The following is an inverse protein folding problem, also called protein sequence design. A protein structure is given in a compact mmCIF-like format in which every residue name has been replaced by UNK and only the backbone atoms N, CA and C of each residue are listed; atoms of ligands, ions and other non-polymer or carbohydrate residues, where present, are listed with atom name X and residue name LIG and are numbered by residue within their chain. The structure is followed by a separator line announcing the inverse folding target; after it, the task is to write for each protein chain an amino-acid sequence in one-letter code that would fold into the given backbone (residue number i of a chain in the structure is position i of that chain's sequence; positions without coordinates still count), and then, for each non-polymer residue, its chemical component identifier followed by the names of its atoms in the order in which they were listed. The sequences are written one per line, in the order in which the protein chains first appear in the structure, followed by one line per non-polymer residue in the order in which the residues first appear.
data_IF_478827252222
#
_entry.id   IF_478827252222
#
_cell.length_a   1.000
_cell.length_b   1.000
_cell.length_c   1.000
_cell.angle_alpha   90.00
_cell.angle_beta   90.00
_cell.angle_gamma   90.00
#
_symmetry.space_group_name_H-M   'P 1'
#
loop_
_entity.id
_entity.type
_entity.pdbx_description
1 polymer ?
#
# COMPACT_ATOMS: atom_id res chain seq x y z
N UNK A 1 63.45 -6.86 27.06
CA UNK A 1 62.22 -6.42 27.71
C UNK A 1 61.59 -6.10 26.37
N UNK A 2 61.14 -7.03 25.75
CA UNK A 2 60.54 -6.59 24.46
C UNK A 2 59.12 -5.83 24.57
N UNK A 3 58.19 -4.88 24.47
CA UNK A 3 57.27 -3.94 24.83
C UNK A 3 56.31 -4.68 23.41
N UNK A 4 55.37 -5.35 23.45
CA UNK A 4 54.36 -5.48 22.46
C UNK A 4 53.16 -4.53 22.52
N UNK A 5 53.06 -3.67 21.77
CA UNK A 5 51.62 -2.47 21.80
C UNK A 5 51.07 -3.46 20.96
N UNK A 6 49.96 -3.84 21.23
CA UNK A 6 48.34 -4.50 20.59
C UNK A 6 47.60 -3.27 20.53
N UNK A 7 47.83 -3.49 19.25
CA UNK A 7 46.97 -1.98 18.19
C UNK A 7 45.23 -2.76 18.50
N UNK A 8 44.21 -2.54 19.20
CA UNK A 8 42.95 -2.64 18.98
C UNK A 8 42.36 -1.78 18.11
N UNK A 9 42.11 -2.58 16.52
CA UNK A 9 41.06 -2.00 15.57
C UNK A 9 39.54 -2.00 16.21
N UNK A 10 38.74 -0.90 16.88
CA UNK A 10 38.00 -1.00 16.46
C UNK A 10 37.08 -0.49 15.17
N UNK A 11 36.79 -1.28 14.56
CA UNK A 11 36.03 -1.30 13.47
C UNK A 11 34.27 -0.97 13.50
N UNK A 12 34.26 0.60 13.67
CA UNK A 12 32.75 1.10 13.64
C UNK A 12 31.76 0.60 12.30
N UNK A 13 31.17 -0.27 13.08
CA UNK A 13 30.25 -1.04 11.83
C UNK A 13 28.87 0.02 12.10
N UNK A 14 28.86 1.38 10.69
CA UNK A 14 28.18 1.91 11.32
C UNK A 14 26.25 1.48 10.16
N UNK A 15 26.13 1.20 11.91
CA UNK A 15 24.29 1.07 11.14
C UNK A 15 23.58 1.67 10.66
N UNK A 16 23.74 1.86 8.92
CA UNK A 16 22.54 2.60 8.52
C UNK A 16 21.31 2.31 9.14
N UNK A 17 20.48 2.56 9.76
CA UNK A 17 19.27 2.72 10.24
C UNK A 17 18.97 3.63 8.44
N UNK A 18 18.36 2.71 8.00
CA UNK A 18 17.06 2.66 7.16
C UNK A 18 16.20 3.25 7.94
N UNK A 19 15.58 4.69 7.59
CA UNK A 19 14.78 5.79 8.29
C UNK A 19 13.47 4.85 8.24
N UNK A 20 12.68 3.58 9.02
CA UNK A 20 11.53 3.46 8.74
C UNK A 20 10.59 4.56 9.43
N UNK A 21 9.97 4.77 8.03
CA UNK A 21 8.49 6.59 8.50
C UNK A 21 8.14 5.50 9.25
N UNK A 22 7.60 5.98 10.89
CA UNK A 22 6.77 5.20 11.46
C UNK A 22 5.26 5.77 10.69
N UNK A 23 4.72 4.39 11.09
CA UNK A 23 3.25 5.14 9.88
C UNK A 23 2.15 5.30 11.73
N UNK A 24 1.44 6.43 11.11
CA UNK A 24 0.18 6.53 12.49
C UNK A 24 -1.21 6.66 11.70
N UNK A 25 -1.84 6.17 12.74
CA UNK A 25 -3.49 6.35 12.08
C UNK A 25 -3.65 7.48 11.95
N UNK A 26 -4.19 7.27 10.69
CA UNK A 26 -5.24 8.27 10.05
C UNK A 26 -6.44 8.11 9.84
N UNK A 27 -7.53 8.60 10.63
CA UNK A 27 -8.83 8.74 10.53
C UNK A 27 -9.45 9.21 9.34
N UNK A 28 -10.22 8.03 8.20
CA UNK A 28 -11.06 8.68 7.35
C UNK A 28 -11.99 9.34 7.41
N UNK A 29 -12.54 9.47 8.10
CA UNK A 29 -14.23 9.55 8.56
C UNK A 29 -14.38 10.90 8.25
N UNK A 30 -13.26 12.07 7.96
CA UNK A 30 -13.52 13.31 7.68
C UNK A 30 -13.62 13.44 6.20
N UNK A 31 -13.47 12.46 5.67
CA UNK A 31 -13.56 12.09 3.87
C UNK A 31 -14.73 10.99 3.57
N UNK A 32 -15.57 10.95 4.47
CA UNK A 32 -16.68 9.97 4.74
C UNK A 32 -16.35 8.51 4.36
N UNK A 33 -15.25 7.91 4.70
CA UNK A 33 -14.50 7.13 4.73
C UNK A 33 -14.62 6.41 6.48
N UNK A 34 -15.63 5.56 6.84
CA UNK A 34 -16.01 5.09 8.55
C UNK A 34 -14.22 3.96 8.77
N UNK A 35 -13.22 4.55 8.28
CA UNK A 35 -12.46 3.56 8.78
C UNK A 35 -11.21 3.99 8.93
N UNK A 36 -10.28 3.87 9.89
CA UNK A 36 -8.69 3.80 10.15
C UNK A 36 -7.47 2.99 9.43
N UNK A 37 -6.72 3.56 9.00
CA UNK A 37 -5.39 2.99 8.31
C UNK A 37 -4.28 3.84 9.10
N UNK A 38 -3.08 2.85 8.59
CA UNK A 38 -1.98 3.71 9.11
C UNK A 38 -1.13 4.64 7.91
N UNK A 39 -0.35 5.63 8.00
CA UNK A 39 -0.12 6.39 7.26
C UNK A 39 1.00 7.36 7.54
N UNK A 40 2.11 7.62 6.99
CA UNK A 40 3.17 8.85 7.28
C UNK A 40 2.74 9.68 8.01
N UNK A 41 3.16 10.44 9.11
CA UNK A 41 2.74 11.61 9.92
C UNK A 41 2.35 12.53 9.17
N UNK A 42 2.84 13.11 7.64
CA UNK A 42 2.79 14.45 6.84
C UNK A 42 2.36 13.41 5.91
N UNK A 43 0.89 13.55 5.28
CA UNK A 43 0.43 12.91 4.06
C UNK A 43 -0.69 14.22 3.31
N UNK A 44 -0.50 14.22 2.28
CA UNK A 44 -1.15 14.94 0.80
C UNK A 44 -2.45 14.47 1.03
N UNK A 45 -3.83 14.28 1.25
CA UNK A 45 -4.84 14.05 0.74
C UNK A 45 -5.69 14.57 -0.08
N UNK A 46 -5.98 13.77 -1.08
CA UNK A 46 -7.16 14.49 -2.43
C UNK A 46 -8.18 13.88 -2.65
N UNK A 47 -9.46 14.38 -2.64
CA UNK A 47 -11.01 13.50 -2.70
C UNK A 47 -11.86 14.16 -3.86
N UNK A 48 -11.90 12.99 -4.82
CA UNK A 48 -13.04 13.09 -5.98
C UNK A 48 -14.29 12.65 -5.69
N UNK A 49 -15.01 13.22 -5.95
CA UNK A 49 -16.53 12.87 -5.77
C UNK A 49 -17.22 12.49 -7.29
N UNK A 50 -17.05 11.33 -7.61
CA UNK A 50 -17.70 11.16 -9.00
C UNK A 50 -19.60 10.11 -8.67
N UNK A 51 -19.62 10.49 -9.77
CA UNK A 51 -21.57 10.36 -9.33
C UNK A 51 -22.05 8.45 -8.87
N UNK A 52 -21.02 7.71 -9.22
CA UNK A 52 -21.16 6.14 -8.74
C UNK A 52 -20.43 5.70 -7.78
N UNK A 53 -18.96 6.78 -7.30
CA UNK A 53 -18.35 6.35 -6.13
C UNK A 53 -17.52 7.56 -6.26
N UNK A 54 -16.57 7.18 -4.95
CA UNK A 54 -15.84 8.64 -4.42
C UNK A 54 -14.60 7.96 -4.49
N UNK A 55 -13.50 8.89 -5.23
CA UNK A 55 -12.04 8.93 -4.96
C UNK A 55 -10.86 9.60 -3.98
N UNK A 56 -10.83 8.76 -2.86
CA UNK A 56 -9.91 9.30 -1.74
C UNK A 56 -8.26 9.06 -2.35
N UNK A 57 -7.80 9.92 -2.19
CA UNK A 57 -5.83 9.77 -3.03
C UNK A 57 -4.99 10.02 -1.51
N UNK A 58 -4.22 9.23 -0.91
CA UNK A 58 -2.79 9.70 0.12
C UNK A 58 -2.30 9.63 -0.17
N UNK A 59 -1.26 10.12 0.02
CA UNK A 59 -0.07 10.64 -0.78
C UNK A 59 1.16 11.07 0.72
N UNK A 60 2.23 10.16 0.97
CA UNK A 60 2.68 10.86 1.97
C UNK A 60 4.02 12.15 1.38
N UNK A 61 3.92 13.00 1.94
CA UNK A 61 4.19 14.00 1.75
C UNK A 61 5.89 14.00 1.60
N UNK A 62 5.96 13.51 2.50
CA UNK A 62 7.75 13.28 2.84
C UNK A 62 8.55 11.77 2.76
N UNK A 63 7.43 10.69 2.30
CA UNK A 63 7.35 9.48 1.36
C UNK A 63 7.05 9.29 0.76
N UNK A 64 7.54 9.31 -0.59
CA UNK A 64 7.16 9.22 -2.28
C UNK A 64 6.91 7.94 -2.43
N UNK A 65 7.18 6.64 -1.18
CA UNK A 65 7.02 5.33 -1.55
C UNK A 65 5.72 5.06 -1.14
N UNK A 66 4.85 5.62 -0.16
CA UNK A 66 3.74 5.63 0.16
C UNK A 66 2.59 6.23 -0.53
N UNK A 67 1.49 6.36 -1.47
CA UNK A 67 0.46 6.37 -2.03
C UNK A 67 -0.35 5.08 -2.07
N UNK A 68 -1.64 5.40 -1.32
CA UNK A 68 -3.36 4.58 -1.23
C UNK A 68 -3.99 5.58 -2.00
N UNK A 69 -4.74 5.02 -2.82
CA UNK A 69 -5.96 5.27 -3.49
C UNK A 69 -7.11 4.10 -2.91
N UNK A 70 -8.16 4.52 -2.38
CA UNK A 70 -9.53 4.40 -2.51
C UNK A 70 -10.49 4.81 -3.58
N UNK A 71 -11.10 3.46 -3.51
CA UNK A 71 -12.85 3.85 -4.41
C UNK A 71 -13.92 2.98 -3.40
N UNK A 72 -14.73 4.14 -2.98
CA UNK A 72 -15.43 4.03 -2.19
C UNK A 72 -16.85 4.16 -3.33
N UNK A 73 -17.89 2.74 -3.68
CA UNK A 73 -18.98 3.36 -3.82
C UNK A 73 -19.88 1.91 -3.18
N UNK A 74 -21.12 1.85 -4.00
CA UNK A 74 -22.32 1.43 -2.88
C UNK A 74 -22.14 -0.13 -3.78
N UNK A 75 -22.17 -1.09 -2.77
CA UNK A 75 -22.11 -2.56 -3.07
C UNK A 75 -23.17 -3.41 -3.95
N UNK A 76 -22.66 -3.78 -4.77
CA UNK A 76 -23.49 -4.96 -5.80
C UNK A 76 -23.48 -6.28 -5.10
N UNK A 77 -23.14 -6.39 -4.18
CA UNK A 77 -22.86 -7.86 -3.25
C UNK A 77 -22.13 -7.95 -1.98
N UNK A 78 -22.89 -8.41 -0.96
CA UNK A 78 -22.00 -8.84 0.39
C UNK A 78 -21.00 -10.07 0.47
N UNK A 79 -20.51 -10.66 -0.88
CA UNK A 79 -19.93 -11.67 -0.84
C UNK A 79 -18.83 -10.78 -1.50
N UNK A 80 -17.83 -10.97 -0.06
CA UNK A 80 -16.36 -10.52 -0.09
C UNK A 80 -15.59 -11.31 -1.49
N UNK A 81 -15.58 -12.58 -1.44
CA UNK A 81 -14.90 -13.38 -1.82
C UNK A 81 -15.24 -13.43 -3.77
N UNK A 82 -16.73 -12.95 -3.98
CA UNK A 82 -16.68 -12.46 -5.44
C UNK A 82 -16.21 -11.20 -5.84
N UNK A 83 -16.28 -10.13 -4.47
CA UNK A 83 -15.84 -8.95 -4.97
C UNK A 83 -14.04 -8.98 -5.60
N UNK A 84 -13.84 -9.31 -4.22
CA UNK A 84 -12.32 -9.53 -4.32
C UNK A 84 -11.81 -10.40 -5.96
N UNK A 85 -12.49 -11.69 -6.60
CA UNK A 85 -12.24 -12.53 -7.65
C UNK A 85 -12.14 -11.25 -8.70
N UNK A 86 -13.19 -10.83 -8.42
CA UNK A 86 -13.71 -9.16 -9.69
C UNK A 86 -12.36 -8.04 -9.75
N UNK A 87 -11.86 -7.59 -8.69
CA UNK A 87 -10.71 -6.79 -8.78
C UNK A 87 -9.55 -8.08 -9.01
N UNK A 88 -9.87 -9.08 -9.06
CA UNK A 88 -8.44 -10.11 -9.65
C UNK A 88 -8.42 -10.44 -10.82
N UNK A 89 -9.22 -10.52 -11.28
CA UNK A 89 -9.69 -10.79 -12.92
C UNK A 89 -9.23 -9.34 -13.28
N UNK A 90 -9.71 -8.23 -13.45
CA UNK A 90 -9.50 -6.97 -13.56
C UNK A 90 -8.07 -6.55 -13.93
N UNK A 91 -7.06 -6.72 -12.16
CA UNK A 91 -5.85 -6.71 -12.28
C UNK A 91 -5.08 -7.79 -13.58
N UNK A 92 -5.58 -9.07 -13.65
CA UNK A 92 -5.02 -10.19 -14.90
C UNK A 92 -5.46 -9.67 -16.04
N UNK A 93 -6.43 -9.08 -16.10
CA UNK A 93 -6.74 -8.39 -17.79
C UNK A 93 -5.79 -7.72 -18.20
N UNK A 94 -4.83 -6.67 -17.15
CA UNK A 94 -3.57 -5.82 -17.72
C UNK A 94 -3.04 -6.73 -18.07
N UNK A 95 -2.26 -5.85 -19.74
CA UNK A 95 -1.23 -6.66 -20.42
C UNK A 95 0.08 -6.71 -20.20
N UNK A 96 0.28 -6.11 -19.02
CA UNK A 96 1.48 -5.68 -18.43
C UNK A 96 1.50 -6.76 -16.95
N UNK A 97 0.05 -7.67 -16.39
CA UNK A 97 0.47 -8.28 -15.98
C UNK A 97 1.54 -9.71 -15.48
N UNK A 98 2.15 -9.77 -14.29
CA UNK A 98 3.38 -10.65 -14.70
C UNK A 98 2.78 -12.20 -13.81
N UNK A 99 2.54 -11.57 -12.46
CA UNK A 99 2.08 -12.80 -11.30
C UNK A 99 1.29 -12.22 -10.37
N UNK A 100 0.97 -12.81 -9.82
CA UNK A 100 0.55 -12.56 -8.14
C UNK A 100 1.24 -13.19 -7.48
N UNK A 101 2.09 -12.35 -6.46
CA UNK A 101 2.92 -12.41 -5.42
C UNK A 101 2.62 -12.67 -4.41
N UNK A 102 1.33 -12.57 -3.79
CA UNK A 102 0.78 -12.79 -2.05
C UNK A 102 -0.70 -12.38 -2.96
N UNK A 103 -1.80 -13.47 -1.96
CA UNK A 103 -3.25 -13.96 -2.09
C UNK A 103 -3.66 -14.08 -0.79
N UNK A 104 -4.52 -13.14 -0.12
CA UNK A 104 -5.06 -13.36 1.10
C UNK A 104 -6.46 -13.14 0.97
N UNK A 105 -7.39 -13.63 1.84
CA UNK A 105 -9.00 -13.56 2.20
C UNK A 105 -9.53 -12.40 1.53
N UNK A 106 -9.11 -11.08 1.83
CA UNK A 106 -9.95 -9.83 1.58
C UNK A 106 -8.81 -9.17 0.25
N UNK A 107 -7.66 -9.53 -0.10
CA UNK A 107 -6.82 -8.57 -1.23
C UNK A 107 -5.71 -9.72 -1.37
N UNK A 108 -4.74 -9.10 -2.17
CA UNK A 108 -3.80 -9.66 -3.10
C UNK A 108 -2.66 -8.36 -3.58
N UNK A 109 -1.43 -8.78 -3.28
CA UNK A 109 -0.11 -8.46 -3.94
C UNK A 109 0.07 -8.77 -5.20
N UNK A 110 0.21 -8.07 -6.08
CA UNK A 110 0.73 -8.53 -7.74
C UNK A 110 2.12 -8.22 -8.16
N UNK A 111 2.57 -8.26 -9.25
CA UNK A 111 3.33 -7.34 -10.04
C UNK A 111 2.88 -7.34 -11.34
N UNK A 112 3.41 -5.94 -12.13
CA UNK A 112 3.64 -5.67 -14.03
C UNK A 112 4.89 -5.75 -14.10
N UNK A 113 5.35 -6.73 -15.40
CA UNK A 113 6.17 -5.79 -16.16
C UNK A 113 6.25 -4.92 -17.14
N UNK A 114 6.92 -4.16 -17.37
CA UNK A 114 7.02 -3.42 -18.49
C UNK A 114 8.77 -3.54 -19.10
N UNK A 115 8.54 -4.57 -20.28
CA UNK A 115 9.85 -4.63 -20.39
C UNK A 115 10.39 -5.40 -19.63
N UNK A 116 11.48 -4.85 -18.92
CA UNK A 116 12.52 -6.22 -17.88
C UNK A 116 12.40 -5.36 -16.72
N UNK A 117 11.50 -4.22 -16.51
CA UNK A 117 11.12 -3.40 -15.15
C UNK A 117 10.05 -4.32 -14.45
N UNK A 118 10.06 -4.59 -13.06
CA UNK A 118 9.10 -5.28 -12.64
C UNK A 118 8.67 -3.70 -11.45
N UNK A 119 7.39 -3.79 -11.27
CA UNK A 119 6.20 -3.04 -10.91
C UNK A 119 5.54 -3.23 -10.03
N UNK A 120 5.36 -3.34 -8.31
CA UNK A 120 4.30 -3.89 -7.52
C UNK A 120 3.22 -3.17 -7.39
N UNK A 121 2.22 -3.85 -6.76
CA UNK A 121 0.91 -2.87 -6.90
C UNK A 121 -0.12 -4.11 -6.14
N UNK A 122 -1.43 -3.81 -5.23
CA UNK A 122 -1.64 -4.34 -4.28
C UNK A 122 -3.45 -3.55 -4.36
N UNK A 123 -4.56 -4.68 -4.40
CA UNK A 123 -6.06 -4.50 -3.99
C UNK A 123 -5.84 -5.56 -2.62
N UNK A 124 -7.17 -4.01 -1.76
CA UNK A 124 -7.46 -4.91 -0.60
C UNK A 124 -8.78 -4.52 -0.81
N UNK A 125 -10.11 -5.36 -0.61
CA UNK A 125 -11.58 -4.71 -0.60
C UNK A 125 -12.45 -4.85 1.14
N UNK A 126 -12.72 -4.18 1.54
CA UNK A 126 -13.35 -4.02 2.47
C UNK A 126 -14.61 -3.49 2.22
N UNK A 127 -15.96 -4.47 2.76
CA UNK A 127 -17.22 -4.25 2.48
C UNK A 127 -18.02 -4.11 4.34
N UNK A 128 -18.60 -3.00 4.22
CA UNK A 128 -19.16 -2.10 5.33
C UNK A 128 -20.12 -1.96 5.04
N UNK A 129 -21.54 -2.61 5.43
CA UNK A 129 -23.21 -1.88 5.21
C UNK A 129 -22.95 -2.20 3.81
N UNK A 130 -23.91 -1.04 3.10
CA UNK A 130 -24.33 -1.31 1.81
C UNK A 130 -23.20 -0.33 1.28
N UNK A 131 -21.50 -0.74 1.40
CA UNK A 131 -20.54 0.24 0.59
C UNK A 131 -19.32 -0.37 0.46
N UNK A 132 -18.72 -0.79 -0.51
CA UNK A 132 -17.72 -1.14 -0.87
C UNK A 132 -16.43 0.12 -1.04
N UNK A 133 -15.33 -0.72 0.04
CA UNK A 133 -14.03 -0.18 -0.36
C UNK A 133 -13.09 -0.62 -0.90
N UNK A 134 -12.41 -0.15 -2.09
CA UNK A 134 -11.30 -0.97 -2.76
C UNK A 134 -10.01 -0.17 -2.61
N UNK A 135 -8.91 -0.55 -1.77
CA UNK A 135 -7.65 -0.46 -1.70
C UNK A 135 -6.62 -0.47 -2.74
N UNK A 136 -6.01 0.50 -3.16
CA UNK A 136 -5.14 -0.13 -3.97
C UNK A 136 -3.87 1.03 -4.31
N UNK A 137 -2.60 0.83 -4.36
CA UNK A 137 -1.79 1.68 -4.82
C UNK A 137 -1.94 2.78 -5.87
N UNK A 138 -1.25 3.86 -5.76
CA UNK A 138 -1.96 5.14 -6.48
C UNK A 138 -1.59 4.96 -8.19
N UNK A 139 -2.74 5.26 -8.64
CA UNK A 139 -2.14 5.50 -9.98
C UNK A 139 -0.76 5.73 -11.03
N UNK A 140 -0.13 6.55 -10.54
CA UNK A 140 0.84 7.10 -10.95
C UNK A 140 2.11 6.62 -10.10
N UNK A 141 3.13 6.16 -10.49
CA UNK A 141 4.51 5.91 -9.51
C UNK A 141 4.62 4.36 -10.05
N UNK A 142 6.02 4.00 -9.55
CA UNK A 142 6.66 2.33 -9.82
C UNK A 142 7.13 2.23 -8.12
N UNK A 143 6.55 1.51 -7.63
CA UNK A 143 6.88 0.78 -6.14
C UNK A 143 7.43 -0.23 -6.35
N UNK A 144 8.47 -0.46 -5.20
CA UNK A 144 8.63 -1.61 -4.65
C UNK A 144 7.80 -2.47 -4.04
N UNK A 145 8.68 -4.00 -4.09
CA UNK A 145 7.40 -5.09 -3.70
C UNK A 145 7.31 -4.55 -1.55
N UNK A 146 8.73 -4.20 -1.51
CA UNK A 146 8.37 -3.44 0.32
C UNK A 146 7.72 -2.26 0.38
N UNK A 147 7.64 -1.27 -0.54
CA UNK A 147 6.47 -0.33 -0.32
C UNK A 147 4.84 -0.29 -0.12
N UNK A 148 4.90 -1.46 -1.91
CA UNK A 148 3.62 -2.20 -1.88
C UNK A 148 3.27 -3.01 -0.28
N UNK A 149 4.14 -3.69 0.03
CA UNK A 149 3.80 -4.67 1.36
C UNK A 149 3.50 -3.69 2.33
N UNK A 150 4.07 -2.94 2.73
CA UNK A 150 3.89 -1.77 3.73
C UNK A 150 2.75 -1.10 3.55
N UNK A 151 2.32 -0.57 2.38
CA UNK A 151 0.99 -0.06 1.73
C UNK A 151 -0.40 -0.87 2.29
N UNK A 152 -0.13 -2.28 2.02
CA UNK A 152 -1.26 -3.15 1.54
C UNK A 152 -1.02 -3.72 3.42
N UNK A 153 -0.19 -3.67 4.40
CA UNK A 153 -0.23 -3.79 5.73
C UNK A 153 -1.11 -2.66 6.39
N UNK A 154 -0.61 -1.60 6.27
CA UNK A 154 -1.62 -0.40 6.28
C UNK A 154 -2.88 -0.34 6.46
N UNK A 155 -3.48 -0.37 5.61
CA UNK A 155 -4.76 -0.40 4.80
C UNK A 155 -5.37 -1.87 5.67
N UNK A 156 -5.09 -2.39 6.04
CA UNK A 156 -5.77 -3.50 7.01
C UNK A 156 -6.68 -3.34 8.30
N UNK A 157 -5.82 -2.41 8.81
CA UNK A 157 -6.16 -1.54 10.27
C UNK A 157 -7.69 -1.24 10.21
N UNK A 158 -7.93 -1.83 11.02
CA UNK A 158 -9.32 -0.77 11.22
C UNK A 158 -9.91 -0.75 12.47
#
# INVERSE_FOLDING_TARGET
TTLFILVAFCALYGCETAATTDLQPLDLLQYNIPMTILAPDSVEVKTMDMVVQKDVTIKGADDPDYYVQIYASDAETNDLVAVKAQQLAEVKSNRYFSKIVEEETAGFIYETKIDSTANYGFRYVHLQGDKQYVFQTGLIGSFSQEAVRKMYDAVQQQ
#
